data_IF_887325332746
#
_entry.id   IF_887325332746
#
_cell.length_a   1.000
_cell.length_b   1.000
_cell.length_c   1.000
_cell.angle_alpha   90.00
_cell.angle_beta   90.00
_cell.angle_gamma   90.00
#
_symmetry.space_group_name_H-M   'P 1'
#
loop_
_entity.id
_entity.type
_entity.pdbx_description
1 polymer ?
#
# COMPACT_ATOMS: atom_id res chain seq x y z
N UNK A 1 1.87 1.45 -21.44
CA UNK A 1 3.45 0.58 -22.16
C UNK A 1 4.26 0.03 -20.86
N UNK A 2 4.79 0.65 -20.15
CA UNK A 2 5.51 0.12 -19.08
C UNK A 2 5.34 -0.96 -18.00
N UNK A 3 3.80 -0.34 -17.47
CA UNK A 3 3.57 -1.33 -16.11
C UNK A 3 2.87 -2.87 -16.93
N UNK A 4 2.73 -2.79 -18.05
CA UNK A 4 2.36 -4.54 -18.36
C UNK A 4 3.20 -5.00 -18.39
N UNK A 5 5.02 -4.58 -18.60
CA UNK A 5 6.36 -5.18 -18.74
C UNK A 5 6.17 -5.33 -17.57
N UNK A 6 6.45 -4.73 -16.31
CA UNK A 6 6.63 -4.69 -15.22
C UNK A 6 6.06 -5.91 -14.66
N UNK A 7 4.76 -6.02 -14.78
CA UNK A 7 4.07 -7.08 -14.24
C UNK A 7 4.87 -8.59 -14.76
N UNK A 8 4.93 -8.46 -16.17
CA UNK A 8 5.48 -9.51 -16.48
C UNK A 8 6.88 -10.25 -16.45
N UNK A 9 7.98 -9.25 -16.01
CA UNK A 9 9.10 -9.39 -15.42
C UNK A 9 8.96 -9.58 -14.37
N UNK A 10 8.13 -9.03 -13.27
CA UNK A 10 8.08 -9.49 -11.78
C UNK A 10 7.59 -10.59 -11.55
N UNK A 11 6.77 -11.39 -12.33
CA UNK A 11 6.12 -12.79 -12.30
C UNK A 11 7.24 -13.81 -12.61
N UNK A 12 7.72 -13.28 -14.16
CA UNK A 12 9.12 -14.31 -13.91
C UNK A 12 10.18 -14.39 -13.12
N UNK A 13 10.51 -13.21 -11.97
CA UNK A 13 11.39 -13.03 -11.16
C UNK A 13 11.19 -13.70 -9.55
N UNK A 14 9.93 -14.04 -9.38
CA UNK A 14 9.04 -14.53 -8.51
C UNK A 14 9.00 -16.08 -9.20
N UNK A 15 9.30 -16.71 -10.00
CA UNK A 15 9.05 -17.88 -10.37
C UNK A 15 10.72 -18.32 -9.71
N UNK A 16 11.30 -17.88 -10.20
CA UNK A 16 12.96 -17.59 -9.40
C UNK A 16 13.34 -17.70 -7.91
N UNK A 17 12.45 -16.87 -7.22
CA UNK A 17 12.42 -16.40 -5.95
C UNK A 17 11.00 -15.97 -5.31
N UNK A 18 10.44 -17.15 -5.34
CA UNK A 18 8.75 -17.27 -4.87
C UNK A 18 8.66 -16.69 -3.41
N UNK A 19 9.82 -16.85 -2.52
CA UNK A 19 9.65 -16.33 -1.13
C UNK A 19 10.07 -14.93 -1.19
N UNK A 20 10.22 -13.97 -2.18
CA UNK A 20 10.88 -12.46 -1.99
C UNK A 20 9.47 -11.68 -1.45
N UNK A 21 9.37 -11.18 -0.20
CA UNK A 21 8.01 -10.55 -0.29
C UNK A 21 8.47 -8.73 -1.04
N UNK A 22 9.37 -8.76 -1.22
CA UNK A 22 9.92 -7.52 -1.83
C UNK A 22 9.54 -7.56 -3.39
N UNK A 23 9.13 -8.53 -4.27
CA UNK A 23 8.55 -9.36 -5.87
C UNK A 23 7.72 -9.20 -5.68
N UNK A 24 6.66 -9.49 -4.57
CA UNK A 24 5.31 -9.59 -4.48
C UNK A 24 4.90 -8.37 -3.53
N UNK A 25 5.39 -7.44 -3.22
CA UNK A 25 5.01 -5.81 -3.07
C UNK A 25 5.25 -4.87 -4.71
N UNK A 26 6.45 -5.31 -5.07
CA UNK A 26 6.26 -4.70 -6.11
C UNK A 26 4.89 -4.91 -7.36
N UNK A 27 5.29 -6.08 -7.88
CA UNK A 27 4.20 -6.72 -8.49
C UNK A 27 2.55 -6.20 -8.20
N UNK A 28 2.07 -6.07 -6.31
CA UNK A 28 0.84 -5.59 -6.44
C UNK A 28 0.92 -4.12 -6.40
N UNK A 29 2.23 -3.34 -6.96
CA UNK A 29 2.10 -1.73 -7.11
C UNK A 29 1.90 -1.50 -8.11
N UNK A 30 2.41 -2.63 -9.17
CA UNK A 30 2.39 -2.76 -10.80
C UNK A 30 1.02 -2.62 -10.95
N UNK A 31 0.15 -3.68 -10.24
CA UNK A 31 -1.23 -3.86 -10.10
C UNK A 31 -1.84 -3.03 -10.00
N UNK A 32 -1.74 -1.96 -8.89
CA UNK A 32 -2.61 -0.53 -9.20
C UNK A 32 -2.06 0.42 -10.00
N UNK A 33 -1.45 0.57 -10.66
CA UNK A 33 -0.88 1.76 -11.94
C UNK A 33 -1.52 0.99 -12.95
N UNK A 34 -1.87 0.25 -13.05
CA UNK A 34 -3.06 0.08 -14.21
C UNK A 34 -3.86 -0.59 -13.82
N UNK A 35 -4.69 0.10 -12.96
CA UNK A 35 -6.21 0.03 -11.88
C UNK A 35 -6.94 -1.82 -12.38
N UNK A 36 -5.58 -2.55 -10.81
CA UNK A 36 -6.30 -3.77 -11.30
C UNK A 36 -6.09 -4.03 -9.58
N UNK A 37 -6.89 -3.35 -8.84
CA UNK A 37 -7.08 -3.27 -7.16
C UNK A 37 -6.98 -4.89 -6.79
N UNK A 38 -7.37 -5.65 -7.08
CA UNK A 38 -7.68 -7.36 -6.60
C UNK A 38 -7.03 -7.79 -6.95
N UNK A 39 -5.85 -7.40 -8.01
CA UNK A 39 -4.46 -8.74 -7.80
C UNK A 39 -3.53 -7.86 -7.33
N UNK A 40 -3.65 -6.55 -7.20
CA UNK A 40 -3.20 -6.09 -5.91
C UNK A 40 -3.01 -6.28 -4.87
N UNK A 41 -4.33 -6.99 -4.24
CA UNK A 41 -4.77 -7.35 -2.71
C UNK A 41 -4.00 -8.38 -3.13
N UNK A 42 -4.29 -9.62 -4.02
CA UNK A 42 -3.55 -10.88 -4.31
C UNK A 42 -1.76 -10.87 -3.76
N UNK A 43 -1.63 -10.33 -4.56
CA UNK A 43 -0.19 -10.18 -4.72
C UNK A 43 0.57 -9.20 -3.20
N UNK A 44 0.04 -8.25 -2.65
CA UNK A 44 0.34 -8.20 -1.15
C UNK A 44 -0.49 -8.74 -0.06
N UNK A 45 -1.29 -9.60 -0.23
CA UNK A 45 -1.40 -11.10 0.86
C UNK A 45 -0.66 -11.80 0.57
N UNK A 46 0.19 -11.92 -0.45
CA UNK A 46 1.13 -13.00 -0.28
C UNK A 46 2.37 -12.68 0.17
N UNK A 47 2.94 -10.77 0.13
CA UNK A 47 4.18 -10.80 0.89
C UNK A 47 3.37 -10.49 2.17
N UNK A 48 2.59 -10.06 2.69
CA UNK A 48 2.12 -10.62 4.10
C UNK A 48 2.44 -11.81 4.68
N UNK A 49 1.72 -12.90 3.71
CA UNK A 49 1.87 -13.99 4.46
C UNK A 49 3.72 -14.24 4.70
N UNK A 50 4.59 -14.03 3.91
CA UNK A 50 5.96 -14.19 4.02
C UNK A 50 6.88 -13.29 5.23
N UNK A 51 6.11 -12.06 5.13
CA UNK A 51 6.95 -10.92 6.58
C UNK A 51 5.93 -11.27 7.97
N UNK A 52 5.05 -11.70 7.82
CA UNK A 52 4.74 -12.27 9.29
C UNK A 52 3.98 -11.09 10.45
N UNK A 53 3.64 -9.95 9.51
CA UNK A 53 3.10 -8.86 10.90
C UNK A 53 4.63 -8.30 11.31
N UNK A 54 5.84 -8.00 10.87
CA UNK A 54 7.35 -7.55 10.85
C UNK A 54 7.35 -6.41 10.31
N UNK A 55 8.17 -5.35 10.73
CA UNK A 55 8.46 -4.12 9.57
C UNK A 55 8.46 -3.99 8.44
N UNK A 56 8.90 -5.58 7.69
CA UNK A 56 8.73 -5.29 6.60
C UNK A 56 7.09 -5.24 5.80
N UNK A 57 6.24 -5.65 6.90
CA UNK A 57 5.11 -6.00 6.29
C UNK A 57 3.82 -4.61 5.77
N UNK A 58 4.53 -3.78 6.42
CA UNK A 58 4.19 -1.89 6.34
C UNK A 58 3.72 -1.66 4.75
N UNK A 59 4.72 -1.88 3.64
CA UNK A 59 4.35 -1.29 2.68
C UNK A 59 3.53 -2.19 1.78
N UNK A 60 3.26 -3.86 2.41
CA UNK A 60 2.05 -4.55 1.79
C UNK A 60 0.67 -3.91 2.45
N UNK A 61 1.25 -3.62 3.62
CA UNK A 61 -0.53 -2.93 4.45
C UNK A 61 -0.91 -1.71 3.52
N UNK A 62 0.00 -0.54 3.07
CA UNK A 62 -0.04 0.61 2.45
C UNK A 62 -0.64 0.16 1.07
N UNK A 63 -0.09 -0.60 0.52
CA UNK A 63 -0.41 -0.73 -0.63
C UNK A 63 -2.06 -2.10 -0.79
N UNK A 64 -2.17 -2.44 -0.12
CA UNK A 64 -3.48 -3.33 0.42
C UNK A 64 -4.78 -1.78 0.43
N UNK A 65 -4.19 -1.08 1.38
CA UNK A 65 -5.05 0.37 1.65
C UNK A 65 -5.64 1.21 0.31
N UNK A 66 -4.43 1.51 -0.37
CA UNK A 66 -4.45 2.00 -2.15
C UNK A 66 -5.55 0.79 -2.77
N UNK A 67 -5.32 -0.05 -2.88
CA UNK A 67 -5.85 -0.81 -3.61
C UNK A 67 -7.32 -0.85 -2.76
N UNK A 68 -8.06 -0.56 -1.83
CA UNK A 68 -9.54 -0.85 -1.01
C UNK A 68 -9.87 0.33 -1.62
N UNK A 69 -8.80 1.72 -1.19
CA UNK A 69 -9.74 2.79 -1.73
C UNK A 69 -9.57 3.23 -2.85
N UNK A 70 -9.43 2.13 -4.32
CA UNK A 70 -9.32 1.90 -5.35
C UNK A 70 -10.68 1.27 -5.56
N UNK A 71 -11.13 0.43 -4.74
CA UNK A 71 -12.66 -0.50 -4.67
C UNK A 71 -13.68 -0.08 -4.28
N UNK A 72 -12.92 1.42 -3.64
CA UNK A 72 -14.00 2.14 -2.73
C UNK A 72 -14.57 1.52 -1.10
N UNK A 73 -13.76 0.33 -1.06
CA UNK A 73 -13.81 -0.15 0.70
C UNK A 73 -13.24 0.85 1.57
N UNK A 74 -13.79 2.03 1.53
CA UNK A 74 -13.09 3.22 2.59
C UNK A 74 -13.01 2.81 4.38
N UNK A 75 -13.97 2.02 4.41
CA UNK A 75 -13.74 1.44 5.73
C UNK A 75 -12.11 0.59 6.03
N UNK A 76 -12.48 -0.63 5.22
CA UNK A 76 -11.17 -1.52 5.21
C UNK A 76 -9.57 -0.76 4.76
N UNK A 77 -9.85 0.33 3.88
CA UNK A 77 -8.60 0.88 3.72
C UNK A 77 -8.15 1.53 4.88
N UNK A 78 -8.74 2.25 5.43
CA UNK A 78 -8.35 2.67 6.64
C UNK A 78 -7.56 1.67 7.98
N UNK A 79 -8.09 0.75 7.97
CA UNK A 79 -7.71 -0.12 8.84
C UNK A 79 -6.64 -0.50 8.40
N UNK A 80 -6.43 -1.17 7.10
CA UNK A 80 -5.21 -0.91 6.62
C UNK A 80 -3.89 0.14 6.75
N UNK A 81 -4.02 0.66 6.20
CA UNK A 81 -3.69 2.06 6.74
C UNK A 81 -2.88 2.51 7.60
N UNK A 82 -3.80 2.24 8.62
CA UNK A 82 -3.58 2.93 10.23
C UNK A 82 -2.68 1.28 10.72
N UNK A 83 -2.98 0.19 9.82
CA UNK A 83 -1.89 -1.08 10.36
C UNK A 83 -0.44 -0.62 9.38
N UNK A 84 -0.44 0.15 8.34
CA UNK A 84 1.00 0.39 7.95
C UNK A 84 1.50 1.31 8.63
N UNK A 85 1.28 2.46 9.29
CA UNK A 85 1.63 3.11 10.36
C UNK A 85 2.32 2.59 11.94
N UNK A 86 1.10 1.58 12.21
CA UNK A 86 1.93 1.10 13.70
C UNK A 86 2.94 0.22 13.64
N UNK A 87 2.94 -0.29 12.07
CA UNK A 87 4.29 -1.36 11.68
C UNK A 87 5.61 -0.49 11.38
N UNK A 88 5.82 0.44 10.75
CA UNK A 88 6.71 1.45 10.65
C UNK A 88 6.15 3.03 10.63
N UNK A 89 6.20 4.13 11.69
CA UNK A 89 6.26 4.99 11.94
C UNK A 89 6.92 6.19 11.42
N UNK A 90 8.22 6.31 10.83
CA UNK A 90 9.21 6.83 10.47
C UNK A 90 9.55 6.46 8.83
N UNK A 91 9.43 6.91 8.06
CA UNK A 91 9.65 7.12 6.43
C UNK A 91 8.72 7.22 5.60
N UNK A 92 8.99 6.81 4.03
CA UNK A 92 8.09 7.08 2.63
C UNK A 92 7.35 6.36 2.86
N UNK A 93 6.70 5.05 3.50
CA UNK A 93 5.76 4.45 3.91
C UNK A 93 4.67 5.25 4.50
N UNK A 94 5.18 6.06 5.50
CA UNK A 94 4.28 6.57 6.58
C UNK A 94 3.17 7.64 6.43
N UNK A 95 4.94 8.56 5.06
CA UNK A 95 4.31 9.70 4.67
C UNK A 95 3.01 9.63 3.35
N UNK A 96 3.48 8.31 2.58
CA UNK A 96 2.35 7.93 1.55
C UNK A 96 1.11 7.59 2.68
N UNK A 97 1.57 6.61 3.61
CA UNK A 97 -0.20 5.87 4.04
C UNK A 97 -1.22 6.96 4.82
N UNK A 98 -0.31 8.42 5.39
CA UNK A 98 -0.93 9.53 5.38
C UNK A 98 -1.72 10.51 4.63
N UNK A 99 -1.32 10.41 3.52
CA UNK A 99 -1.60 11.23 2.06
C UNK A 99 -2.69 10.01 1.55
N UNK A 100 -2.36 8.61 1.75
CA UNK A 100 -4.29 7.98 1.44
C UNK A 100 -5.05 8.16 2.39
N UNK A 101 -4.63 8.15 3.86
CA UNK A 101 -5.84 8.07 4.80
C UNK A 101 -6.79 9.38 4.42
N UNK A 102 -5.80 10.37 4.57
CA UNK A 102 -6.29 11.88 4.20
C UNK A 102 -7.71 11.89 2.75
N UNK A 103 -6.79 11.31 2.12
CA UNK A 103 -8.04 11.12 0.55
C UNK A 103 -8.81 10.15 1.05
N UNK A 104 -8.77 8.98 1.68
CA UNK A 104 -9.74 8.03 2.50
C UNK A 104 -10.90 9.11 3.18
N UNK A 105 -10.71 9.76 4.17
CA UNK A 105 -11.41 10.52 5.06
C UNK A 105 -11.99 11.49 4.24
N UNK A 106 -11.58 12.05 3.33
CA UNK A 106 -12.29 13.02 2.77
C UNK A 106 -13.41 12.70 1.71
N UNK A 107 -13.10 11.12 0.95
CA UNK A 107 -13.96 10.47 0.38
C UNK A 107 -15.12 10.13 1.11
N UNK A 108 -14.85 9.48 2.50
CA UNK A 108 -15.99 9.36 3.82
C UNK A 108 -16.74 10.44 4.00
N UNK A 109 -16.50 12.18 3.74
CA UNK A 109 -16.67 13.08 4.19
C UNK A 109 -16.38 13.40 5.77
N UNK A 110 -15.18 12.94 6.41
CA UNK A 110 -14.75 13.10 7.22
C UNK A 110 -13.47 13.93 6.92
N UNK A 111 -13.73 15.83 6.70
CA UNK A 111 -12.86 16.54 6.43
C UNK A 111 -11.61 17.04 7.30
N UNK A 112 -11.77 17.24 8.93
CA UNK A 112 -11.43 17.23 10.29
C UNK A 112 -10.12 15.92 10.13
N UNK A 113 -10.38 14.57 10.29
CA UNK A 113 -9.70 13.63 10.17
C UNK A 113 -8.58 13.59 8.45
N UNK A 114 -9.36 13.93 7.75
CA UNK A 114 -8.51 14.26 6.40
C UNK A 114 -7.41 15.75 6.43
N UNK A 115 -7.69 16.78 6.66
CA UNK A 115 -6.80 17.71 7.58
C UNK A 115 -5.70 17.14 7.72
N UNK A 116 -6.05 16.62 9.09
CA UNK A 116 -5.02 16.16 10.41
C UNK A 116 -4.25 14.97 9.72
N UNK A 117 -4.67 14.23 8.53
CA UNK A 117 -3.70 13.56 8.00
C UNK A 117 -2.44 14.23 6.76
N UNK A 118 -3.43 14.95 6.33
CA UNK A 118 -2.59 15.85 5.56
C UNK A 118 -1.01 16.56 6.70
N UNK A 119 -1.61 17.32 7.36
CA UNK A 119 -0.48 17.92 7.84
C UNK A 119 0.84 16.36 8.92
N UNK A 120 -0.37 15.35 8.98
CA UNK A 120 0.76 14.37 9.68
C UNK A 120 1.88 14.24 8.54
N UNK A 121 1.15 13.92 7.17
CA UNK A 121 2.02 13.95 5.59
C UNK A 121 3.10 14.78 5.74
N UNK A 122 2.79 15.95 6.23
CA UNK A 122 3.84 17.16 5.65
C UNK A 122 4.96 17.16 6.72
N UNK A 123 4.69 16.96 7.94
CA UNK A 123 5.98 16.82 9.32
C UNK A 123 6.64 15.74 8.68
N UNK A 124 6.55 14.37 8.23
CA UNK A 124 7.80 13.12 7.63
C UNK A 124 8.64 14.30 6.62
N UNK A 125 9.74 14.35 7.04
CA UNK A 125 10.97 14.71 6.48
C UNK A 125 11.40 13.82 5.17
N UNK A 126 11.44 14.05 3.96
CA UNK A 126 12.30 13.39 2.71
C UNK A 126 12.98 12.74 3.21
N UNK A 127 13.39 11.67 2.87
CA UNK A 127 14.87 11.14 3.41
C UNK A 127 16.03 12.04 1.58
#
# INVERSE_FOLDING_TARGET
>A
MLAGEAIRLHRESLELMPHSWALWNRLASAYIQVDRPQQALEAAGKSLAITKETKFSASAYCIRGMALRNLGELEESVKHLTRCLELNDSGVSAREAHKLLAGVYAKMGDEDRAKQHLELSQQIEAP
#
